data_IF_997889724171
#
_entry.id   IF_997889724171
#
_cell.length_a   1.000
_cell.length_b   1.000
_cell.length_c   1.000
_cell.angle_alpha   90.00
_cell.angle_beta   90.00
_cell.angle_gamma   90.00
#
_symmetry.space_group_name_H-M   'P 1'
#
loop_
_entity.id
_entity.type
_entity.pdbx_description
1 polymer ?
#
# COMPACT_ATOMS: atom_id res chain seq x y z
N UNK A 1 -50.02 3.65 -6.08
CA UNK A 1 -49.53 3.80 -7.18
C UNK A 1 -48.18 3.45 -6.61
N UNK A 2 -47.16 2.38 -7.00
CA UNK A 2 -46.19 2.44 -6.46
C UNK A 2 -45.28 2.22 -7.56
N UNK A 3 -44.07 2.84 -7.99
CA UNK A 3 -43.09 3.01 -9.02
C UNK A 3 -42.36 1.72 -9.36
N UNK A 4 -41.49 1.29 -10.44
CA UNK A 4 -41.38 -0.06 -10.66
C UNK A 4 -39.61 0.20 -9.37
N UNK A 5 -39.26 -1.15 -8.90
CA UNK A 5 -38.21 -1.24 -8.39
C UNK A 5 -36.95 -1.46 -9.27
N UNK A 6 -36.08 -0.91 -9.57
CA UNK A 6 -35.09 -0.72 -10.43
C UNK A 6 -34.31 -2.12 -10.12
N UNK A 7 -34.06 -3.35 -10.99
CA UNK A 7 -33.31 -4.44 -11.15
C UNK A 7 -31.69 -4.04 -11.08
N UNK A 8 -30.53 -4.31 -10.07
CA UNK A 8 -29.55 -4.28 -9.82
C UNK A 8 -28.56 -5.23 -10.37
N UNK A 9 -29.70 -6.55 -10.98
CA UNK A 9 -28.71 -7.97 -11.07
C UNK A 9 -27.97 -8.14 -12.34
N UNK A 10 -26.54 -7.53 -12.32
CA UNK A 10 -25.67 -7.15 -13.73
C UNK A 10 -24.52 -6.88 -13.50
N UNK A 11 -23.61 -7.95 -13.58
CA UNK A 11 -22.05 -7.13 -13.48
C UNK A 11 -21.40 -7.14 -12.32
N UNK A 12 -21.28 -8.03 -11.68
CA UNK A 12 -19.97 -8.54 -11.33
C UNK A 12 -18.70 -9.13 -12.47
N UNK A 13 -17.90 -8.58 -12.77
CA UNK A 13 -16.85 -8.75 -12.97
C UNK A 13 -16.31 -9.64 -12.32
N UNK A 14 -15.97 -11.17 -12.58
CA UNK A 14 -15.44 -11.90 -12.40
C UNK A 14 -13.37 -11.14 -12.04
N UNK A 15 -12.61 -12.16 -10.90
CA UNK A 15 -12.05 -11.87 -10.79
C UNK A 15 -10.67 -11.26 -11.94
N UNK A 16 -10.31 -10.33 -11.77
CA UNK A 16 -9.32 -9.67 -12.82
C UNK A 16 -8.20 -10.56 -11.51
N UNK A 17 -7.52 -11.47 -12.84
CA UNK A 17 -6.24 -12.18 -11.97
C UNK A 17 -5.21 -11.01 -12.65
N UNK A 18 -4.66 -10.32 -11.01
CA UNK A 18 -3.88 -9.70 -10.62
C UNK A 18 -2.51 -10.69 -11.15
N UNK A 19 -1.96 -9.91 -12.27
CA UNK A 19 -0.61 -10.65 -12.83
C UNK A 19 0.36 -9.76 -12.41
N UNK A 20 1.39 -9.66 -11.67
CA UNK A 20 1.95 -8.80 -11.58
C UNK A 20 2.86 -8.51 -12.79
N UNK A 21 3.14 -6.95 -13.23
CA UNK A 21 3.67 -6.63 -14.58
C UNK A 21 5.25 -6.75 -14.14
N UNK A 22 5.88 -7.53 -15.03
CA UNK A 22 7.16 -8.04 -15.36
C UNK A 22 8.50 -7.32 -16.01
N UNK A 23 7.69 -5.87 -16.08
CA UNK A 23 8.79 -4.72 -16.81
C UNK A 23 8.81 -3.93 -15.08
N UNK A 24 10.09 -3.48 -14.95
CA UNK A 24 10.52 -2.78 -14.28
C UNK A 24 9.21 -1.67 -13.34
N UNK A 25 8.64 -2.30 -12.23
CA UNK A 25 7.68 -1.71 -11.78
C UNK A 25 8.22 -0.91 -10.70
N UNK A 26 8.26 0.66 -10.75
CA UNK A 26 8.85 1.30 -9.12
C UNK A 26 7.85 0.25 -8.51
N UNK A 27 8.21 1.21 -7.54
CA UNK A 27 7.64 -0.23 -6.09
C UNK A 27 6.75 0.88 -5.11
N UNK A 28 5.73 0.58 -4.29
CA UNK A 28 5.58 1.45 -3.15
C UNK A 28 5.58 0.33 -1.98
N UNK A 29 6.46 1.82 -0.75
CA UNK A 29 6.93 1.20 0.01
C UNK A 29 5.66 1.55 1.05
N UNK A 30 5.41 0.33 2.27
CA UNK A 30 4.53 0.54 3.35
C UNK A 30 5.57 0.99 4.59
N UNK A 31 4.90 1.23 5.49
CA UNK A 31 5.73 1.86 7.25
C UNK A 31 6.68 0.49 7.34
N UNK A 32 6.25 -0.55 7.43
CA UNK A 32 7.05 -1.79 7.54
C UNK A 32 8.39 -1.68 7.15
N UNK A 33 8.62 -1.37 6.33
CA UNK A 33 10.00 -1.20 5.34
C UNK A 33 10.70 0.13 4.99
N UNK A 34 10.11 1.27 5.29
CA UNK A 34 10.54 2.91 5.68
C UNK A 34 11.46 2.49 7.02
N UNK A 35 10.73 2.25 7.87
CA UNK A 35 10.76 2.27 9.31
C UNK A 35 12.44 1.38 9.49
N UNK A 36 12.57 0.27 8.97
CA UNK A 36 13.61 -0.69 8.83
C UNK A 36 14.49 0.04 8.14
N UNK A 37 14.45 0.79 6.98
CA UNK A 37 15.24 1.49 6.34
C UNK A 37 16.06 2.41 7.61
N UNK A 38 14.95 3.23 8.01
CA UNK A 38 15.44 4.73 8.82
C UNK A 38 16.32 4.08 10.16
N UNK A 39 16.13 2.60 10.53
CA UNK A 39 17.00 1.60 11.64
C UNK A 39 17.96 1.17 11.26
N UNK A 40 18.58 1.59 10.05
CA UNK A 40 19.63 0.92 9.27
C UNK A 40 19.71 -0.33 8.74
N UNK A 41 18.53 -1.23 8.36
CA UNK A 41 18.53 -2.42 8.44
C UNK A 41 19.22 -2.57 6.87
N UNK A 42 19.93 -2.76 6.84
CA UNK A 42 20.75 -3.47 5.56
C UNK A 42 19.92 -4.06 4.62
N UNK A 43 19.29 -5.09 4.38
CA UNK A 43 17.98 -5.50 3.73
C UNK A 43 17.52 -4.56 3.30
N UNK A 44 16.32 -3.93 4.39
CA UNK A 44 15.95 -3.27 3.37
C UNK A 44 16.48 -1.78 2.93
N UNK A 45 17.92 -1.39 3.38
CA UNK A 45 18.32 -0.87 2.26
C UNK A 45 18.79 -0.83 1.03
N UNK A 46 18.93 -2.46 0.82
CA UNK A 46 19.56 -2.96 -0.47
C UNK A 46 18.40 -2.94 -1.40
N UNK A 47 16.87 -3.84 -0.31
CA UNK A 47 15.63 -3.79 -1.52
C UNK A 47 15.42 -2.29 -2.07
N UNK A 48 15.18 -1.59 -0.90
CA UNK A 48 14.78 0.07 -1.71
C UNK A 48 15.91 0.92 -2.21
N UNK A 49 17.23 0.61 -2.46
CA UNK A 49 18.23 0.95 -3.29
C UNK A 49 18.35 0.32 -4.44
N UNK A 50 17.50 -1.00 -4.74
CA UNK A 50 18.04 -1.99 -6.05
C UNK A 50 16.09 -1.20 -6.63
N UNK A 51 15.05 -1.36 -6.08
CA UNK A 51 13.88 -0.27 -6.46
C UNK A 51 14.20 0.92 -6.89
N UNK A 52 14.60 1.88 -6.46
CA UNK A 52 15.45 3.40 -6.54
C UNK A 52 15.96 3.04 -7.79
N UNK A 53 16.95 1.98 -8.37
CA UNK A 53 17.98 2.13 -9.16
C UNK A 53 16.71 1.86 -10.93
N UNK A 54 15.25 1.49 -10.66
CA UNK A 54 15.34 1.16 -11.49
C UNK A 54 13.77 2.04 -11.57
N UNK A 55 13.54 3.38 -10.46
CA UNK A 55 12.98 4.55 -10.64
C UNK A 55 12.24 5.56 -9.12
N UNK A 56 11.52 6.29 -9.07
CA UNK A 56 10.85 6.59 -7.91
C UNK A 56 10.33 5.59 -7.13
N UNK A 57 10.92 5.96 -5.92
CA UNK A 57 9.83 5.62 -4.70
C UNK A 57 8.53 5.72 -4.49
N UNK A 58 7.59 5.47 -4.10
CA UNK A 58 6.51 5.88 -3.77
C UNK A 58 5.62 5.14 -2.52
N UNK A 59 4.90 5.96 -1.39
CA UNK A 59 4.03 5.57 -0.12
C UNK A 59 3.11 6.33 0.11
N UNK A 60 2.24 5.78 0.75
CA UNK A 60 1.06 6.60 1.08
C UNK A 60 1.66 7.74 2.02
N UNK A 61 0.42 8.56 1.91
CA UNK A 61 0.32 9.52 2.93
C UNK A 61 0.44 8.94 4.21
N UNK A 62 -0.62 7.71 4.66
CA UNK A 62 -0.57 7.58 5.93
C UNK A 62 0.53 7.03 6.29
N UNK A 63 1.58 6.44 5.53
CA UNK A 63 2.62 5.98 5.70
C UNK A 63 3.74 7.49 6.19
N UNK A 64 3.38 8.27 5.71
CA UNK A 64 4.46 9.63 6.22
C UNK A 64 3.66 10.34 7.49
N UNK A 65 2.38 10.56 7.41
CA UNK A 65 1.95 10.16 9.17
C UNK A 65 2.57 9.76 10.25
N UNK A 66 2.37 8.16 9.96
CA UNK A 66 3.09 7.19 10.99
C UNK A 66 4.28 7.12 11.12
N UNK A 67 5.22 7.78 9.85
CA UNK A 67 6.55 7.91 10.26
C UNK A 67 7.13 8.93 11.34
N UNK A 68 6.29 10.23 11.12
CA UNK A 68 6.57 11.38 11.75
C UNK A 68 5.69 10.98 12.89
N UNK A 69 4.83 10.15 12.89
CA UNK A 69 4.19 10.12 14.63
C UNK A 69 5.04 9.32 15.51
N UNK A 70 5.85 8.17 14.55
CA UNK A 70 6.58 7.59 15.28
C UNK A 70 8.33 8.39 15.36
N UNK A 71 8.53 9.20 14.70
CA UNK A 71 9.64 9.81 14.85
C UNK A 71 10.35 10.22 16.34
N UNK A 72 11.43 9.69 16.35
CA UNK A 72 11.97 10.42 18.28
C UNK A 72 13.40 11.39 17.62
N UNK A 73 13.33 11.58 19.05
CA UNK A 73 14.45 12.83 19.15
C UNK A 73 15.94 12.47 17.98
N UNK A 74 16.27 13.31 17.26
CA UNK A 74 17.28 12.85 16.85
C UNK A 74 17.44 12.17 15.60
N UNK A 75 16.25 12.11 15.16
CA UNK A 75 16.22 11.22 14.25
C UNK A 75 15.35 12.29 13.16
N UNK A 76 15.17 13.60 13.14
CA UNK A 76 14.83 14.54 12.19
C UNK A 76 15.10 14.36 11.09
N UNK A 77 16.93 15.02 11.13
CA UNK A 77 17.08 15.00 10.06
C UNK A 77 17.36 13.47 8.55
N UNK A 78 17.53 12.41 9.09
CA UNK A 78 17.54 10.94 8.34
C UNK A 78 16.00 11.14 7.98
N UNK A 79 15.06 11.52 8.88
CA UNK A 79 13.57 11.44 8.60
C UNK A 79 13.10 12.22 7.54
N UNK A 80 13.71 13.52 7.36
CA UNK A 80 13.16 13.98 6.41
C UNK A 80 13.94 14.38 5.32
N UNK A 81 15.26 13.54 5.16
CA UNK A 81 15.83 13.28 4.05
C UNK A 81 15.23 12.46 3.61
N UNK A 82 14.91 11.03 4.01
CA UNK A 82 13.80 10.00 3.72
C UNK A 82 12.75 10.30 3.05
N UNK A 83 11.90 11.35 3.46
CA UNK A 83 10.54 11.83 3.11
C UNK A 83 10.47 12.71 2.11
N UNK A 84 11.53 13.21 1.64
CA UNK A 84 11.83 13.97 0.51
C UNK A 84 11.84 13.11 -1.11
N UNK A 85 12.19 12.06 -0.40
CA UNK A 85 13.01 11.10 -1.59
C UNK A 85 11.80 10.36 -2.43
N UNK A 86 10.62 10.13 -1.43
CA UNK A 86 9.54 9.26 -2.17
C UNK A 86 8.67 10.95 -3.11
N UNK A 87 7.78 9.65 -3.76
CA UNK A 87 6.40 10.31 -4.24
C UNK A 87 5.20 9.29 -3.87
N UNK A 88 4.50 10.41 -3.03
CA UNK A 88 3.83 10.34 -2.53
C UNK A 88 2.31 10.40 -2.36
N UNK A 89 1.48 9.32 -1.90
CA UNK A 89 -0.19 9.18 -2.91
C UNK A 89 -1.30 9.80 -1.74
N UNK A 90 -2.34 10.74 -1.99
CA UNK A 90 -3.18 10.99 -0.96
C UNK A 90 -4.04 9.89 -1.09
N UNK A 91 -4.56 10.19 0.36
CA UNK A 91 -6.02 9.36 0.43
C UNK A 91 -7.52 10.14 -0.02
N UNK A 92 -7.17 10.10 -1.23
CA UNK A 92 -8.60 11.21 -2.39
C UNK A 92 -9.74 10.17 -2.22
N UNK A 93 -10.82 10.20 -2.41
CA UNK A 93 -11.85 9.96 -2.69
C UNK A 93 -12.11 8.84 -3.19
N UNK A 94 -11.16 8.64 -4.81
CA UNK A 94 -10.90 7.33 -5.44
C UNK A 94 -10.42 5.95 -4.30
N UNK A 95 -9.07 6.78 -3.67
CA UNK A 95 -8.57 5.53 -2.49
C UNK A 95 -9.61 4.97 -1.59
N UNK A 96 -10.53 6.16 -0.71
CA UNK A 96 -11.49 5.51 -0.16
C UNK A 96 -12.51 4.97 -0.46
N UNK A 97 -13.28 5.48 -1.78
CA UNK A 97 -14.17 4.38 -2.51
C UNK A 97 -13.36 2.70 -2.35
N UNK A 98 -12.13 2.56 -2.77
CA UNK A 98 -11.52 1.50 -3.08
C UNK A 98 -11.10 0.58 -1.88
N UNK A 99 -10.80 1.13 -0.97
CA UNK A 99 -10.50 0.73 0.20
C UNK A 99 -11.71 0.30 1.40
N UNK A 100 -12.68 0.94 1.14
CA UNK A 100 -14.35 0.68 1.74
C UNK A 100 -14.55 -0.78 0.90
N UNK A 101 -14.75 -0.91 -0.52
CA UNK A 101 -14.37 -1.97 -1.09
C UNK A 101 -13.65 -3.15 -0.57
N UNK A 102 -13.26 -3.24 -0.77
CA UNK A 102 -11.65 -3.60 0.32
C UNK A 102 -12.20 -4.44 1.81
N UNK A 103 -12.52 -3.47 2.77
CA UNK A 103 -13.12 -3.33 3.52
C UNK A 103 -14.02 -4.36 3.89
N UNK A 104 -15.23 -4.38 3.03
CA UNK A 104 -16.28 -4.99 2.92
C UNK A 104 -16.20 -6.37 2.59
N UNK A 105 -15.04 -6.55 1.61
CA UNK A 105 -14.85 -8.11 0.87
C UNK A 105 -13.92 -8.74 2.69
N UNK A 106 -12.80 -8.04 2.70
CA UNK A 106 -11.94 -9.06 3.67
C UNK A 106 -12.01 -8.89 5.37
N UNK A 107 -12.39 -7.56 5.50
CA UNK A 107 -12.83 -7.57 7.48
C UNK A 107 -13.63 -8.76 8.00
N UNK A 108 -14.83 -8.99 7.34
CA UNK A 108 -15.32 -10.40 8.03
C UNK A 108 -14.64 -11.01 8.45
N UNK A 109 -13.63 -12.17 7.44
CA UNK A 109 -12.76 -12.99 7.79
C UNK A 109 -11.27 -12.47 8.42
N UNK A 110 -10.73 -11.39 7.93
CA UNK A 110 -9.80 -10.96 8.49
C UNK A 110 -9.50 -9.70 9.40
N UNK A 111 -9.13 -9.71 10.36
CA UNK A 111 -9.70 -9.10 11.76
C UNK A 111 -8.80 -8.18 12.04
N UNK A 112 -7.63 -8.72 11.46
CA UNK A 112 -6.01 -7.90 11.90
C UNK A 112 -5.85 -6.88 10.56
N UNK A 113 -6.70 -6.78 9.65
CA UNK A 113 -6.56 -5.96 8.89
C UNK A 113 -6.97 -4.10 9.34
N UNK A 114 -6.23 -3.19 9.17
CA UNK A 114 -6.99 -1.78 9.48
C UNK A 114 -7.29 -0.99 8.09
N UNK A 115 -7.21 0.42 8.89
CA UNK A 115 -7.94 1.34 7.60
C UNK A 115 -6.64 1.84 6.88
N UNK A 116 -5.39 1.65 7.57
CA UNK A 116 -4.30 2.03 7.13
C UNK A 116 -3.88 0.92 5.91
N UNK A 117 -4.32 -0.10 6.10
CA UNK A 117 -3.68 -1.37 5.34
C UNK A 117 -4.76 -1.05 4.28
N UNK A 118 -5.52 -1.11 4.29
CA UNK A 118 -7.13 -1.19 3.32
C UNK A 118 -6.71 0.07 2.01
N UNK A 119 -5.89 1.41 2.92
CA UNK A 119 -5.70 2.11 1.65
C UNK A 119 -4.49 2.04 1.23
N UNK A 120 -3.53 1.75 1.76
CA UNK A 120 -1.97 0.67 1.30
C UNK A 120 -2.95 0.20 -0.13
N UNK A 121 -3.36 -1.10 0.27
CA UNK A 121 -3.61 -2.02 -0.82
C UNK A 121 -4.54 -1.09 -2.05
N UNK A 122 -5.38 -0.52 -1.63
CA UNK A 122 -6.76 0.46 -2.54
C UNK A 122 -5.70 0.98 -3.47
N UNK A 123 -4.25 2.13 -3.02
CA UNK A 123 -3.75 3.05 -3.31
C UNK A 123 -2.60 1.71 -4.49
N UNK A 124 -2.58 0.71 -4.43
CA UNK A 124 -1.51 -0.08 -4.52
C UNK A 124 -2.16 -0.64 -5.99
N UNK A 125 -3.53 -1.37 -5.79
CA UNK A 125 -4.56 -1.63 -6.76
C UNK A 125 -4.75 -0.50 -7.94
N UNK A 126 -5.33 0.78 -7.38
CA UNK A 126 -4.93 2.36 -8.43
C UNK A 126 -4.06 2.00 -9.46
N UNK A 127 -2.81 2.01 -8.71
CA UNK A 127 -1.75 2.68 -9.53
C UNK A 127 -0.93 1.42 -9.97
N UNK A 128 -1.16 -0.10 -9.91
CA UNK A 128 -0.61 -0.87 -10.61
C UNK A 128 0.90 -1.17 -9.56
N UNK A 129 1.48 -0.86 -8.88
CA UNK A 129 2.70 -0.58 -8.11
C UNK A 129 2.95 -1.87 -7.45
N UNK A 130 4.33 -2.31 -7.13
CA UNK A 130 4.83 -3.41 -6.75
C UNK A 130 4.71 -2.91 -5.10
N UNK A 131 3.67 -3.70 -4.15
CA UNK A 131 3.74 -3.71 -2.70
C UNK A 131 5.52 -4.10 -2.17
N UNK A 132 6.12 -3.22 -1.38
CA UNK A 132 7.17 -3.67 -0.32
C UNK A 132 6.23 -3.60 1.05
N UNK A 133 5.79 -5.18 1.66
CA UNK A 133 5.41 -4.94 2.84
C UNK A 133 5.74 -6.31 4.05
N UNK A 134 6.40 -5.95 5.14
CA UNK A 134 6.77 -6.98 5.72
C UNK A 134 5.55 -7.98 6.25
N UNK A 135 4.22 -7.11 6.40
CA UNK A 135 3.12 -7.59 7.13
C UNK A 135 2.26 -7.84 6.20
N UNK A 136 2.76 -9.22 5.08
CA UNK A 136 2.28 -10.03 3.79
C UNK A 136 0.65 -10.31 4.41
N UNK A 137 0.25 -10.87 6.20
CA UNK A 137 -0.91 -11.32 6.14
C UNK A 137 -2.15 -10.42 6.35
N UNK A 138 -1.59 -8.84 6.30
CA UNK A 138 -2.75 -7.77 5.60
C UNK A 138 -3.04 -7.83 4.64
N UNK A 139 -2.46 -8.09 3.90
CA UNK A 139 -3.13 -7.79 2.61
C UNK A 139 -3.43 -9.25 1.54
N UNK A 140 -3.87 -9.83 2.31
CA UNK A 140 -5.01 -11.37 1.56
C UNK A 140 -5.13 -11.32 0.30
N UNK A 141 -5.67 -9.92 -0.59
CA UNK A 141 -5.80 -9.64 -1.59
C UNK A 141 -4.81 -9.96 -2.81
N UNK A 142 -3.55 -9.76 -2.35
CA UNK A 142 -2.41 -9.84 -3.17
C UNK A 142 -1.87 -11.12 -3.13
N UNK A 143 -2.03 -12.05 -3.82
CA UNK A 143 -1.97 -13.94 -3.56
C UNK A 143 -0.77 -14.20 -3.93
N UNK A 144 0.17 -13.28 -4.61
CA UNK A 144 1.76 -13.56 -4.74
C UNK A 144 2.51 -12.42 -3.84
N UNK A 145 2.32 -12.06 -3.00
CA UNK A 145 2.75 -10.85 -1.87
C UNK A 145 3.84 -11.62 -1.40
N UNK A 146 5.28 -11.31 -1.05
CA UNK A 146 6.22 -11.83 -0.30
C UNK A 146 6.64 -10.90 0.72
N UNK A 147 7.27 -11.23 1.48
CA UNK A 147 8.31 -10.15 2.11
C UNK A 147 8.82 -9.91 1.18
N UNK A 148 9.38 -8.84 1.42
CA UNK A 148 11.10 -8.38 0.33
C UNK A 148 12.15 -8.16 1.27
N UNK A 149 12.21 -9.00 2.39
CA UNK A 149 13.64 -9.56 2.93
C UNK A 149 12.99 -10.52 4.05
#
# INVERSE_FOLDING_TARGET
MAGPLHDWSGLCPATAEWTAPQTAVTAFADTSVLIDYLRGHALAAKVLENHRAAGPLHASEITRLEILAGMRPGEESPTRSLLSALIWHPVDTAVAEQAGALGRQWLPSHHTIDSADLAIAATVQLTGLALLTKNVRHFPMFPRLRPPY
#
